data_IF_540075288784
#
_entry.id   IF_540075288784
#
_cell.length_a   1.000
_cell.length_b   1.000
_cell.length_c   1.000
_cell.angle_alpha   90.00
_cell.angle_beta   90.00
_cell.angle_gamma   90.00
#
_symmetry.space_group_name_H-M   'P 1'
#
loop_
_entity.id
_entity.type
_entity.pdbx_description
1 polymer ?
#
# COMPACT_ATOMS: atom_id res chain seq x y z
N UNK A 1 -9.69 -15.52 -12.65
CA UNK A 1 -9.81 -15.43 -13.62
C UNK A 1 -11.54 -15.36 -14.50
N UNK A 2 -11.93 -14.58 -15.52
CA UNK A 2 -12.95 -14.72 -16.40
C UNK A 2 -13.19 -15.83 -17.56
N UNK A 3 -14.18 -15.80 -18.05
CA UNK A 3 -14.23 -16.88 -18.55
C UNK A 3 -13.59 -16.35 -20.49
N UNK A 4 -13.94 -14.74 -20.70
CA UNK A 4 -13.35 -14.07 -21.89
C UNK A 4 -11.70 -13.65 -21.28
N UNK A 5 -11.18 -14.70 -20.21
CA UNK A 5 -9.57 -14.15 -20.34
C UNK A 5 -9.34 -13.49 -19.27
N UNK A 6 -9.96 -12.73 -18.54
CA UNK A 6 -9.62 -11.20 -18.25
C UNK A 6 -9.32 -11.70 -16.81
N UNK A 7 -8.47 -11.14 -16.36
CA UNK A 7 -7.55 -11.15 -15.07
C UNK A 7 -8.06 -10.48 -14.21
N UNK A 8 -8.51 -10.95 -12.58
CA UNK A 8 -8.90 -9.82 -11.71
C UNK A 8 -8.05 -10.42 -10.14
N UNK A 9 -7.83 -9.43 -9.69
CA UNK A 9 -6.77 -9.25 -8.23
C UNK A 9 -7.90 -9.25 -7.17
N UNK A 10 -7.76 -10.13 -5.95
CA UNK A 10 -8.51 -9.59 -4.59
C UNK A 10 -7.96 -8.50 -4.84
N UNK A 11 -8.27 -7.90 -4.06
CA UNK A 11 -8.43 -6.21 -3.49
C UNK A 11 -8.11 -6.40 -1.85
N UNK A 12 -8.53 -6.95 -1.27
CA UNK A 12 -8.76 -7.06 0.38
C UNK A 12 -8.69 -8.66 0.51
N UNK A 13 -7.88 -9.13 1.83
CA UNK A 13 -8.58 -10.33 2.19
C UNK A 13 -9.66 -10.96 3.25
N UNK A 14 -9.95 -12.26 2.17
CA UNK A 14 -11.14 -12.93 2.29
C UNK A 14 -11.30 -13.57 3.73
N UNK A 15 -11.96 -12.76 4.62
CA UNK A 15 -12.06 -13.83 5.82
C UNK A 15 -13.21 -14.55 6.22
N UNK A 16 -12.82 -16.28 6.51
CA UNK A 16 -13.71 -17.21 6.09
C UNK A 16 -14.13 -17.15 8.23
N UNK A 17 -13.45 -16.93 8.73
CA UNK A 17 -13.86 -16.67 10.41
C UNK A 17 -15.00 -15.73 10.18
N UNK A 18 -15.28 -15.36 9.77
CA UNK A 18 -16.32 -13.62 9.68
C UNK A 18 -17.72 -14.04 10.53
N UNK A 19 -18.65 -13.68 11.15
CA UNK A 19 -19.60 -14.55 11.79
C UNK A 19 -20.93 -14.40 10.82
N UNK A 20 -20.86 -13.75 9.81
CA UNK A 20 -21.71 -13.34 8.71
C UNK A 20 -21.61 -14.22 7.73
N UNK A 21 -20.65 -14.70 7.35
CA UNK A 21 -20.21 -15.82 6.45
C UNK A 21 -21.43 -16.93 6.89
N UNK A 22 -21.70 -17.54 5.37
CA UNK A 22 -22.84 -18.86 5.08
C UNK A 22 -21.80 -20.01 5.27
N UNK A 23 -22.80 -20.53 6.47
CA UNK A 23 -21.59 -21.83 6.73
C UNK A 23 -23.21 -23.17 6.46
N UNK A 24 -23.08 -24.34 5.88
CA UNK A 24 -23.26 -25.36 5.47
C UNK A 24 -22.55 -26.64 5.89
N UNK A 25 -23.50 -27.46 5.95
CA UNK A 25 -23.05 -28.79 6.22
C UNK A 25 -22.72 -29.70 4.68
N UNK A 26 -21.30 -29.79 4.40
CA UNK A 26 -21.10 -30.17 3.17
C UNK A 26 -20.88 -31.88 2.93
N UNK A 27 -20.43 -32.48 4.39
CA UNK A 27 -21.01 -33.74 4.51
C UNK A 27 -21.24 -34.24 5.63
N UNK A 28 -22.32 -35.00 5.74
CA UNK A 28 -22.75 -35.73 6.88
C UNK A 28 -22.57 -37.20 6.99
N UNK A 29 -22.22 -37.85 8.43
CA UNK A 29 -22.38 -39.39 8.79
C UNK A 29 -23.40 -39.79 8.23
N UNK A 30 -23.70 -40.84 7.27
CA UNK A 30 -24.93 -41.37 7.29
C UNK A 30 -25.56 -42.41 8.04
N UNK A 31 -24.77 -42.67 9.39
CA UNK A 31 -24.99 -43.40 10.12
C UNK A 31 -25.60 -42.86 11.24
N UNK A 32 -25.30 -41.53 11.82
CA UNK A 32 -25.49 -41.20 12.97
C UNK A 32 -25.98 -39.49 12.24
N UNK A 33 -26.14 -39.15 11.45
CA UNK A 33 -26.68 -37.53 10.67
C UNK A 33 -25.97 -36.63 11.30
N UNK A 34 -24.50 -36.60 11.47
CA UNK A 34 -23.74 -35.60 12.36
C UNK A 34 -22.76 -35.00 11.44
N UNK A 35 -22.60 -33.64 11.11
CA UNK A 35 -21.86 -33.09 10.48
C UNK A 35 -20.40 -33.21 10.28
N UNK A 36 -19.33 -33.92 9.23
CA UNK A 36 -18.26 -34.38 9.09
C UNK A 36 -17.63 -33.10 8.35
N UNK A 37 -17.89 -32.60 8.08
CA UNK A 37 -17.65 -31.29 7.04
C UNK A 37 -18.53 -30.30 6.62
N UNK A 38 -17.49 -28.97 6.90
CA UNK A 38 -18.27 -28.13 6.85
C UNK A 38 -18.15 -27.12 5.46
N UNK A 39 -19.04 -26.10 4.47
CA UNK A 39 -18.39 -25.47 3.15
C UNK A 39 -19.01 -24.13 3.87
N UNK A 40 -17.84 -23.16 3.74
CA UNK A 40 -18.02 -21.58 4.05
C UNK A 40 -17.72 -20.67 2.81
N UNK A 41 -19.35 -19.84 2.98
CA UNK A 41 -19.23 -19.03 1.61
C UNK A 41 -19.20 -17.81 1.91
N UNK A 42 -17.49 -16.90 0.73
CA UNK A 42 -17.56 -16.19 1.60
C UNK A 42 -17.36 -15.10 0.37
N UNK A 43 -17.85 -13.46 0.38
CA UNK A 43 -17.24 -12.78 -0.43
C UNK A 43 -16.12 -11.81 -1.12
N UNK A 44 -15.67 -11.54 -1.78
CA UNK A 44 -14.35 -10.83 -1.40
C UNK A 44 -14.24 -9.66 -3.19
N UNK A 45 -14.20 -9.04 -2.67
CA UNK A 45 -13.79 -7.02 -3.78
C UNK A 45 -12.87 -8.05 -4.47
N UNK A 46 -12.79 -7.44 -5.64
CA UNK A 46 -11.80 -8.04 -6.78
C UNK A 46 -11.49 -6.82 -7.90
N UNK A 47 -10.37 -6.49 -8.27
CA UNK A 47 -10.36 -5.80 -9.57
C UNK A 47 -9.95 -5.86 -10.76
N UNK A 48 -10.07 -5.38 -11.62
CA UNK A 48 -9.64 -6.30 -12.94
C UNK A 48 -7.75 -5.80 -12.87
N UNK A 49 -6.99 -6.63 -13.48
CA UNK A 49 -5.51 -6.59 -14.09
C UNK A 49 -4.95 -7.74 -13.50
N UNK A 50 -3.58 -7.02 -13.73
CA UNK A 50 -2.65 -7.92 -13.70
C UNK A 50 -1.03 -7.41 -12.58
N UNK A 51 -0.50 -8.27 -11.90
CA UNK A 51 0.66 -7.46 -11.15
C UNK A 51 1.74 -7.79 -12.01
N UNK A 52 2.50 -6.39 -12.52
CA UNK A 52 3.58 -6.48 -12.97
C UNK A 52 4.93 -6.13 -11.99
N UNK A 53 6.34 -6.34 -12.33
CA UNK A 53 7.27 -6.38 -11.29
C UNK A 53 8.41 -5.97 -12.04
N UNK A 54 8.93 -4.32 -12.12
CA UNK A 54 9.99 -3.96 -12.52
C UNK A 54 11.56 -3.62 -11.62
N UNK A 55 12.37 -4.20 -11.80
CA UNK A 55 13.82 -3.68 -11.22
C UNK A 55 14.56 -2.83 -12.30
N UNK A 56 14.90 -1.41 -11.50
CA UNK A 56 15.31 -0.31 -11.92
C UNK A 56 17.01 -0.25 -10.69
N UNK A 57 17.92 -0.20 -11.57
CA UNK A 57 19.60 -0.17 -10.49
C UNK A 57 19.40 1.69 -10.75
N UNK A 58 19.64 1.70 -9.76
CA UNK A 58 20.08 3.55 -9.38
C UNK A 58 21.53 3.97 -8.84
N UNK A 59 21.83 4.78 -9.63
CA UNK A 59 23.30 4.85 -9.33
C UNK A 59 23.56 6.14 -8.02
N UNK A 60 24.48 6.67 -8.01
CA UNK A 60 25.02 7.66 -7.27
C UNK A 60 23.69 8.98 -6.83
N UNK A 61 23.77 9.29 -5.96
CA UNK A 61 22.18 10.69 -5.49
C UNK A 61 21.90 11.54 -6.51
N UNK A 62 21.16 11.77 -6.84
CA UNK A 62 20.63 12.71 -7.81
C UNK A 62 19.04 13.25 -6.91
N UNK A 63 19.62 14.84 -7.00
CA UNK A 63 18.41 15.62 -6.16
C UNK A 63 16.72 15.35 -7.59
N UNK A 64 15.92 15.11 -6.47
CA UNK A 64 14.86 14.76 -7.67
C UNK A 64 14.64 13.70 -9.11
N UNK A 65 15.68 12.73 -8.25
CA UNK A 65 15.61 11.54 -9.55
C UNK A 65 14.58 11.36 -10.59
N UNK A 66 14.08 10.89 -11.65
CA UNK A 66 13.33 10.34 -12.24
C UNK A 66 13.31 8.87 -12.68
N UNK A 67 12.36 8.24 -12.14
CA UNK A 67 12.58 6.93 -13.22
C UNK A 67 11.49 6.63 -13.88
N UNK A 68 11.50 6.08 -15.11
CA UNK A 68 10.58 6.05 -16.11
C UNK A 68 10.81 4.49 -16.39
N UNK A 69 8.91 4.34 -16.36
CA UNK A 69 8.69 2.88 -16.75
C UNK A 69 7.59 2.93 -17.82
N UNK A 70 8.52 2.11 -18.95
CA UNK A 70 7.80 2.24 -20.31
C UNK A 70 6.63 1.08 -20.38
N UNK A 71 6.53 0.74 -19.68
CA UNK A 71 5.50 -0.24 -19.82
C UNK A 71 3.69 0.41 -20.21
N UNK A 72 2.93 -0.62 -21.32
CA UNK A 72 2.17 0.35 -21.54
C UNK A 72 1.09 -0.38 -20.34
N UNK A 73 -0.29 0.52 -20.37
CA UNK A 73 -1.18 0.24 -19.65
C UNK A 73 -1.36 0.03 -18.14
N UNK A 74 -0.20 0.36 -17.10
CA UNK A 74 -0.01 0.67 -16.29
C UNK A 74 -1.32 1.34 -15.67
N UNK A 75 -1.88 1.14 -14.22
CA UNK A 75 -3.23 1.82 -14.01
C UNK A 75 -2.28 2.57 -13.03
N UNK A 76 -2.01 1.61 -11.76
CA UNK A 76 -1.32 2.10 -10.89
C UNK A 76 0.06 1.51 -9.99
N UNK A 77 0.92 2.15 -9.29
CA UNK A 77 2.11 1.39 -8.74
C UNK A 77 1.48 1.34 -7.36
N UNK A 78 1.60 -0.20 -6.88
CA UNK A 78 1.36 -0.76 -5.88
C UNK A 78 2.46 -0.65 -4.60
N UNK A 79 3.36 -0.71 -4.53
CA UNK A 79 4.85 -0.46 -3.99
C UNK A 79 6.09 -0.03 -4.75
N UNK A 80 6.91 0.52 -3.94
CA UNK A 80 8.21 0.88 -4.65
C UNK A 80 9.48 0.25 -3.28
N UNK A 81 9.97 -0.33 -3.24
CA UNK A 81 11.16 -1.05 -2.11
C UNK A 81 12.45 -1.00 -2.51
N UNK A 82 13.34 -0.69 -1.95
CA UNK A 82 14.90 -0.83 -2.17
C UNK A 82 15.31 -1.84 -1.71
N UNK A 83 16.77 -2.00 -2.23
CA UNK A 83 17.44 -3.64 -1.85
C UNK A 83 17.77 -3.58 -0.42
N UNK A 84 17.67 -2.67 0.37
CA UNK A 84 17.62 -2.67 1.76
C UNK A 84 16.41 -3.23 2.53
N UNK A 85 15.24 -2.82 1.24
CA UNK A 85 13.70 -3.15 2.51
C UNK A 85 13.17 -1.98 2.94
N UNK A 86 13.71 -0.57 2.28
CA UNK A 86 13.22 0.78 2.15
C UNK A 86 12.10 0.77 1.75
N UNK A 87 10.77 0.81 2.17
CA UNK A 87 9.09 1.34 0.91
C UNK A 87 9.22 3.40 0.85
N UNK A 88 9.08 3.20 -0.35
CA UNK A 88 9.27 4.82 -0.72
C UNK A 88 7.47 4.82 -1.31
N UNK A 89 6.82 5.87 -0.52
CA UNK A 89 5.44 6.00 -0.53
C UNK A 89 5.31 6.90 -1.59
N UNK A 90 3.79 6.51 -2.26
CA UNK A 90 3.54 7.45 -3.68
C UNK A 90 2.26 8.41 -2.63
N UNK A 91 3.03 10.04 -3.34
CA UNK A 91 2.12 11.11 -2.77
C UNK A 91 2.35 12.00 -3.62
N UNK A 92 0.99 12.98 -3.35
CA UNK A 92 0.48 14.29 -4.13
C UNK A 92 1.59 14.75 -4.69
N UNK A 93 2.03 15.52 -3.50
CA UNK A 93 2.89 16.51 -3.91
C UNK A 93 4.15 15.87 -2.43
N UNK A 94 5.71 16.10 -2.79
CA UNK A 94 6.85 15.80 -2.82
C UNK A 94 6.63 16.59 -1.21
N UNK A 95 6.17 17.24 -0.78
CA UNK A 95 5.79 18.52 0.73
C UNK A 95 5.21 17.44 1.53
N UNK A 96 4.12 16.50 1.21
CA UNK A 96 3.05 15.79 2.20
C UNK A 96 4.34 14.26 2.63
N UNK A 97 4.36 14.58 4.18
CA UNK A 97 5.51 13.75 4.77
C UNK A 97 4.91 12.84 5.29
N UNK A 98 3.41 12.74 5.38
CA UNK A 98 2.24 11.65 6.23
C UNK A 98 1.43 11.43 4.75
N UNK A 99 1.51 9.90 4.80
CA UNK A 99 0.67 8.84 4.11
C UNK A 99 -0.57 8.33 5.27
N UNK A 100 -1.97 8.39 4.60
CA UNK A 100 -2.57 7.43 5.37
C UNK A 100 -2.83 6.09 4.96
N UNK A 101 -2.47 5.27 5.14
CA UNK A 101 -2.71 3.88 5.23
C UNK A 101 -4.19 2.82 5.90
N UNK A 102 -4.87 1.81 5.19
CA UNK A 102 -5.70 1.07 6.09
C UNK A 102 -4.70 -0.11 6.83
N UNK A 103 -4.88 -0.34 7.88
CA UNK A 103 -4.37 -1.70 8.49
C UNK A 103 -5.43 -2.93 8.99
N UNK A 104 -5.52 -3.75 9.13
CA UNK A 104 -6.58 -5.01 9.17
C UNK A 104 -6.65 -4.01 10.91
N UNK A 105 -7.75 -4.27 11.22
CA UNK A 105 -8.65 -4.21 12.46
C UNK A 105 -8.13 -5.33 13.29
N UNK A 106 -7.29 -5.73 14.67
CA UNK A 106 -7.02 -6.51 15.58
C UNK A 106 -8.22 -6.35 16.28
N UNK A 107 -9.06 -5.73 16.59
CA UNK A 107 -9.51 -5.76 18.15
C UNK A 107 -10.69 -6.91 18.01
N UNK A 108 -10.99 -7.79 18.51
CA UNK A 108 -11.75 -8.70 18.62
C UNK A 108 -13.86 -8.20 18.49
N UNK A 109 -13.95 -6.89 19.48
CA UNK A 109 -14.58 -6.61 19.43
C UNK A 109 -15.21 -5.67 18.37
N UNK A 110 -14.65 -4.81 17.63
CA UNK A 110 -14.90 -4.17 16.60
C UNK A 110 -14.79 -4.79 15.47
N UNK A 111 -13.80 -5.85 14.94
CA UNK A 111 -13.08 -6.36 13.60
C UNK A 111 -13.98 -6.55 12.16
N UNK A 112 -15.28 -7.25 13.10
CA UNK A 112 -16.55 -7.16 12.54
C UNK A 112 -17.49 -6.48 12.12
N UNK A 113 -17.40 -5.01 12.19
CA UNK A 113 -18.02 -3.91 12.03
C UNK A 113 -16.77 -2.99 11.76
N UNK A 114 -16.00 -2.89 11.61
CA UNK A 114 -14.71 -2.11 11.16
C UNK A 114 -13.33 -2.38 11.04
N UNK A 115 -13.49 -3.80 10.08
CA UNK A 115 -12.81 -4.48 9.07
C UNK A 115 -10.89 -3.79 9.56
N UNK A 116 -10.84 -2.76 8.82
CA UNK A 116 -9.47 -1.69 8.74
C UNK A 116 -9.98 -0.31 9.42
N UNK A 117 -8.40 0.07 9.68
CA UNK A 117 -8.12 1.58 10.85
C UNK A 117 -7.68 1.68 9.65
N UNK A 118 -8.12 2.94 9.49
CA UNK A 118 -6.90 4.13 8.26
C UNK A 118 -5.97 5.04 10.07
N UNK A 119 -4.93 4.63 9.54
CA UNK A 119 -3.83 5.37 10.48
C UNK A 119 -2.35 6.68 9.38
N UNK A 120 -2.11 7.28 9.94
CA UNK A 120 -1.07 8.05 9.72
C UNK A 120 0.03 7.15 9.43
N UNK A 121 1.20 7.24 8.65
CA UNK A 121 2.23 6.97 8.62
C UNK A 121 3.57 7.65 8.24
N UNK A 122 4.41 8.23 8.81
CA UNK A 122 5.16 9.18 8.24
C UNK A 122 6.00 8.59 6.55
N UNK A 123 6.00 9.25 6.14
CA UNK A 123 6.94 9.15 4.79
C UNK A 123 7.95 9.92 4.20
N UNK A 124 9.09 9.56 4.55
CA UNK A 124 10.57 10.07 4.90
C UNK A 124 10.75 9.62 2.96
N UNK A 125 10.57 8.74 2.77
CA UNK A 125 10.86 8.16 1.30
C UNK A 125 9.66 7.93 0.46
N UNK A 126 9.55 9.10 -0.33
CA UNK A 126 8.08 9.57 -1.20
C UNK A 126 8.70 9.73 -2.77
N UNK A 127 7.72 9.53 -3.30
CA UNK A 127 7.85 9.51 -4.86
C UNK A 127 6.26 10.30 -5.15
N UNK A 128 6.57 11.02 -6.21
CA UNK A 128 5.27 11.71 -7.05
C UNK A 128 5.19 10.93 -8.53
N UNK A 129 4.06 10.53 -9.32
CA UNK A 129 3.53 9.75 -10.35
C UNK A 129 3.49 11.18 -11.45
N UNK A 130 3.86 10.60 -12.33
CA UNK A 130 3.36 11.68 -13.48
C UNK A 130 3.09 11.00 -14.73
N UNK A 131 1.97 10.63 -15.49
CA UNK A 131 1.41 9.40 -16.17
C UNK A 131 1.45 10.28 -17.68
N UNK A 132 2.19 9.52 -18.14
CA UNK A 132 1.76 10.14 -19.90
C UNK A 132 1.11 8.97 -20.68
N UNK A 133 0.83 9.12 -21.56
CA UNK A 133 0.03 7.96 -22.99
C UNK A 133 0.68 6.52 -22.47
N UNK A 134 2.03 6.21 -22.57
CA UNK A 134 2.48 5.16 -22.59
C UNK A 134 3.73 4.50 -21.20
N UNK A 135 3.54 5.67 -20.69
CA UNK A 135 4.40 6.08 -19.70
C UNK A 135 4.70 6.19 -18.51
N UNK A 136 4.61 5.68 -17.39
CA UNK A 136 4.45 6.21 -15.81
C UNK A 136 6.49 6.91 -15.41
N UNK A 137 6.51 7.90 -14.75
CA UNK A 137 7.83 8.23 -13.98
C UNK A 137 7.01 8.64 -12.75
N UNK A 138 8.13 8.11 -12.16
CA UNK A 138 8.16 8.32 -10.66
C UNK A 138 9.45 9.65 -10.59
N UNK A 139 8.80 10.32 -9.64
CA UNK A 139 10.00 11.94 -9.32
C UNK A 139 9.97 11.60 -8.10
N UNK A 140 11.25 11.34 -7.36
CA UNK A 140 11.82 10.69 -6.20
C UNK A 140 11.87 12.61 -5.30
N UNK A 141 11.98 12.19 -4.07
CA UNK A 141 12.60 13.99 -3.66
C UNK A 141 14.22 14.22 -3.47
N UNK A 142 14.49 14.98 -2.87
CA UNK A 142 15.33 16.06 -3.15
C UNK A 142 16.28 15.61 -2.27
N UNK A 143 15.84 15.53 -0.95
CA UNK A 143 17.01 14.81 0.37
C UNK A 143 17.65 13.31 0.06
N UNK A 144 18.55 13.15 0.95
CA UNK A 144 19.85 12.16 0.88
C UNK A 144 19.06 11.20 2.18
N UNK A 145 19.67 9.94 2.20
CA UNK A 145 19.33 9.05 3.14
C UNK A 145 20.50 9.92 4.89
N UNK A 146 21.49 10.68 4.26
CA UNK A 146 22.35 11.09 5.69
C UNK A 146 21.24 12.29 6.13
N UNK A 147 20.89 13.22 5.87
CA UNK A 147 19.98 13.72 6.29
C UNK A 147 19.08 13.52 7.41
N UNK A 148 18.17 11.75 7.04
CA UNK A 148 17.20 11.27 7.58
C UNK A 148 17.75 10.64 8.94
N UNK A 149 18.88 10.93 9.12
CA UNK A 149 19.88 9.96 10.16
C UNK A 149 19.77 11.18 10.57
N UNK A 150 20.01 12.72 10.47
CA UNK A 150 20.37 13.71 11.46
C UNK A 150 19.21 13.57 12.98
N UNK A 151 19.99 13.48 13.81
CA UNK A 151 18.73 13.56 14.81
C UNK A 151 18.42 15.38 14.97
N UNK A 152 16.58 15.18 14.36
CA UNK A 152 16.09 16.92 14.44
C UNK A 152 16.12 16.50 16.04
N UNK A 153 16.61 17.38 16.69
CA UNK A 153 16.53 18.19 17.82
C UNK A 153 15.22 18.88 17.80
N UNK A 154 14.19 18.18 18.50
CA UNK A 154 13.26 19.38 18.41
C UNK A 154 12.86 20.05 18.84
N UNK A 155 13.17 21.25 17.88
CA UNK A 155 13.23 23.07 18.37
C UNK A 155 12.24 22.72 19.78
N UNK A 156 13.23 23.51 20.67
CA UNK A 156 12.15 23.90 21.98
C UNK A 156 11.27 24.77 21.76
N UNK A 157 10.87 25.59 21.08
CA UNK A 157 10.23 26.84 20.54
C UNK A 157 8.74 26.30 20.03
N UNK A 158 9.03 25.17 19.37
CA UNK A 158 7.79 24.24 18.84
C UNK A 158 7.00 23.82 19.92
N UNK A 159 7.66 23.49 20.51
CA UNK A 159 7.04 22.68 22.33
C UNK A 159 6.29 23.15 23.12
N UNK A 160 7.01 24.91 22.91
CA UNK A 160 6.61 25.57 24.23
C UNK A 160 5.69 26.55 23.69
N UNK A 161 4.81 26.88 22.61
CA UNK A 161 3.72 27.71 21.94
C UNK A 161 2.61 26.72 22.10
N UNK A 162 2.42 25.22 22.49
CA UNK A 162 1.04 24.79 22.63
C UNK A 162 0.65 24.91 23.66
N UNK A 163 1.40 25.58 24.54
CA UNK A 163 0.79 24.88 25.95
C UNK A 163 0.08 26.70 26.60
N UNK A 164 -0.06 27.76 25.74
CA UNK A 164 -0.55 28.55 26.12
C UNK A 164 -1.49 29.67 25.07
N UNK A 165 -1.56 28.71 24.05
CA UNK A 165 -2.51 29.25 22.84
C UNK A 165 -2.50 30.42 22.33
N UNK A 166 -1.15 30.68 22.10
CA UNK A 166 -0.23 32.02 21.48
C UNK A 166 0.71 31.40 20.54
N UNK A 167 -0.12 31.61 19.28
CA UNK A 167 1.20 31.75 18.13
C UNK A 167 1.61 32.51 18.47
N UNK A 168 3.01 32.78 18.59
CA UNK A 168 4.48 33.51 18.48
C UNK A 168 4.51 33.22 16.76
N UNK A 169 3.83 34.52 16.11
CA UNK A 169 4.80 34.41 14.66
C UNK A 169 5.94 35.02 14.93
N UNK A 170 7.14 33.58 15.06
CA UNK A 170 8.68 33.88 14.98
C UNK A 170 8.56 34.85 13.36
N UNK A 171 9.01 35.94 13.75
CA UNK A 171 9.42 36.29 12.43
C UNK A 171 10.68 36.11 11.73
N UNK A 172 10.60 34.63 11.37
CA UNK A 172 11.56 33.96 10.75
C UNK A 172 11.13 34.00 9.00
N UNK A 173 11.81 34.88 8.43
CA UNK A 173 11.44 34.70 6.70
C UNK A 173 11.51 33.45 6.52
N UNK A 174 10.52 32.84 5.51
CA UNK A 174 10.28 31.69 4.94
C UNK A 174 11.49 31.57 3.81
N UNK A 175 12.65 31.14 4.03
CA UNK A 175 13.57 31.22 3.29
C UNK A 175 13.75 29.60 2.29
N UNK A 176 13.45 29.94 0.93
CA UNK A 176 13.19 28.97 0.43
C UNK A 176 14.41 27.87 0.30
N UNK A 177 15.57 28.46 0.54
CA UNK A 177 16.74 27.31 0.34
C UNK A 177 16.90 26.55 1.44
N UNK A 178 16.07 26.74 2.42
CA UNK A 178 16.17 25.61 3.96
C UNK A 178 15.24 24.59 3.57
N UNK A 179 14.23 24.94 2.35
CA UNK A 179 13.41 23.69 1.75
C UNK A 179 14.73 22.71 0.86
N UNK A 180 15.25 23.13 0.17
CA UNK A 180 16.81 22.47 -0.44
C UNK A 180 17.56 21.93 0.26
N UNK A 181 17.56 22.21 1.74
CA UNK A 181 18.71 21.38 2.77
C UNK A 181 18.32 20.38 3.59
N UNK A 182 16.94 20.13 3.28
CA UNK A 182 16.52 19.13 4.09
C UNK A 182 15.40 17.67 3.80
N UNK A 183 15.30 17.44 4.34
CA UNK A 183 14.53 15.92 4.36
C UNK A 183 13.01 16.23 3.43
N UNK A 184 12.64 17.44 3.67
CA UNK A 184 10.98 18.20 4.08
C UNK A 184 10.02 17.97 2.16
N UNK A 185 11.57 17.52 1.36
CA UNK A 185 10.59 17.22 0.47
C UNK A 185 11.01 15.65 -0.16
N UNK A 186 11.43 15.02 0.78
CA UNK A 186 11.44 13.54 0.84
C UNK A 186 12.90 13.02 0.18
N UNK A 187 13.26 11.68 0.80
CA UNK A 187 14.83 11.43 0.31
C UNK A 187 14.42 10.47 -1.18
N UNK A 188 15.54 10.92 -1.85
CA UNK A 188 15.58 9.93 -3.08
C UNK A 188 16.43 8.82 -2.99
N UNK A 189 16.34 8.26 -3.71
CA UNK A 189 17.20 6.55 -4.07
C UNK A 189 18.60 6.57 -4.45
N UNK A 190 19.40 6.05 -3.90
CA UNK A 190 20.91 6.16 -4.13
C UNK A 190 21.65 4.57 -4.10
N UNK A 191 22.45 4.52 -5.40
CA UNK A 191 23.14 3.53 -4.90
C UNK A 191 22.44 2.12 -4.43
N UNK A 192 21.21 1.79 -4.77
CA UNK A 192 20.17 0.86 -4.58
C UNK A 192 19.40 0.42 -5.79
N UNK A 193 19.06 -0.97 -6.19
CA UNK A 193 18.23 -1.45 -6.84
C UNK A 193 16.62 -1.32 -6.59
N UNK A 194 15.70 -0.53 -7.00
CA UNK A 194 14.44 -0.31 -7.13
C UNK A 194 13.40 -1.48 -7.40
N UNK A 195 12.47 -2.19 -7.06
CA UNK A 195 11.73 -2.88 -7.09
C UNK A 195 10.42 -2.27 -7.18
N UNK A 196 9.84 -2.03 -8.32
CA UNK A 196 8.58 -1.36 -8.71
C UNK A 196 7.27 -2.46 -8.63
N UNK A 197 6.63 -2.57 -8.14
CA UNK A 197 5.36 -3.51 -8.26
C UNK A 197 3.73 -2.66 -8.55
N UNK A 198 3.15 -2.73 -10.08
CA UNK A 198 2.10 -1.54 -10.15
C UNK A 198 1.44 -3.24 -10.45
N UNK A 199 0.18 -2.37 -10.95
CA UNK A 199 -1.09 -3.19 -11.25
C UNK A 199 -0.87 -2.32 -12.84
N UNK A 200 -1.19 -3.36 -14.10
CA UNK A 200 -1.71 -3.27 -15.36
C UNK A 200 -2.93 -3.96 -16.02
N UNK A 201 -3.85 -3.05 -16.53
CA UNK A 201 -4.93 -3.19 -17.31
C UNK A 201 -4.92 -3.10 -18.38
N UNK A 202 -5.60 -3.47 -19.63
CA UNK A 202 -6.62 -3.33 -20.57
C UNK A 202 -7.56 -2.92 -21.04
N UNK A 203 -8.07 -1.81 -21.68
CA UNK A 203 -9.36 -1.43 -21.69
C UNK A 203 -9.82 -2.72 -22.16
N UNK A 204 -10.14 -3.59 -22.95
CA UNK A 204 -10.82 -4.74 -23.18
C UNK A 204 -10.66 -5.38 -22.12
N UNK A 205 -10.24 -5.71 -21.09
CA UNK A 205 -10.16 -6.46 -20.17
C UNK A 205 -10.97 -5.74 -18.88
N UNK A 206 -11.12 -4.43 -18.82
CA UNK A 206 -11.54 -3.56 -17.63
C UNK A 206 -12.44 -4.15 -16.86
N UNK A 207 -13.83 -5.09 -17.59
CA UNK A 207 -14.92 -5.54 -17.42
C UNK A 207 -15.12 -6.95 -17.38
N UNK A 208 -16.26 -7.38 -16.33
CA UNK A 208 -16.29 -8.58 -16.69
C UNK A 208 -18.31 -8.66 -16.19
N UNK A 209 -19.05 -9.66 -17.07
CA UNK A 209 -20.30 -9.91 -16.49
C UNK A 209 -20.59 -10.36 -15.37
N UNK A 210 -21.56 -10.38 -15.13
CA UNK A 210 -21.87 -10.71 -13.63
C UNK A 210 -21.48 -12.44 -13.63
N UNK A 211 -21.46 -13.47 -12.58
CA UNK A 211 -21.25 -14.67 -12.63
C UNK A 211 -20.27 -14.71 -13.78
N UNK A 212 -19.37 -14.11 -14.51
CA UNK A 212 -18.22 -14.54 -15.36
C UNK A 212 -16.55 -15.35 -14.80
N UNK A 213 -16.47 -14.65 -13.53
CA UNK A 213 -15.35 -14.79 -13.18
C UNK A 213 -15.52 -16.05 -11.43
N UNK A 214 -15.24 -17.12 -12.71
CA UNK A 214 -15.37 -18.27 -11.87
C UNK A 214 -14.28 -19.17 -11.36
N UNK A 215 -12.87 -18.82 -12.04
CA UNK A 215 -11.44 -19.49 -11.75
C UNK A 215 -10.98 -18.72 -10.99
N UNK A 216 -10.26 -19.31 -9.74
CA UNK A 216 -9.22 -18.80 -9.00
C UNK A 216 -8.02 -19.63 -9.30
N UNK A 217 -6.91 -18.87 -10.23
CA UNK A 217 -5.56 -19.35 -10.68
C UNK A 217 -4.46 -19.38 -9.72
N UNK A 218 -4.74 -18.98 -8.56
CA UNK A 218 -3.67 -18.26 -7.77
C UNK A 218 -4.54 -18.31 -6.49
N UNK A 219 -4.42 -18.98 -5.13
CA UNK A 219 -4.61 -18.63 -3.92
C UNK A 219 -3.75 -18.73 -2.66
N UNK A 220 -3.76 -18.12 -1.97
CA UNK A 220 -2.87 -17.75 -0.77
C UNK A 220 -3.86 -17.78 0.37
N UNK A 221 -3.64 -19.17 0.93
CA UNK A 221 -4.85 -19.44 2.42
C UNK A 221 -3.98 -19.68 3.85
N UNK A 222 -3.78 -18.38 4.72
CA UNK A 222 -3.46 -18.41 5.99
C UNK A 222 -4.30 -19.09 6.76
N UNK A 223 -3.97 -19.85 7.19
CA UNK A 223 -4.83 -21.15 8.80
C UNK A 223 -4.45 -20.47 9.44
N UNK A 224 -5.08 -19.37 11.14
CA UNK A 224 -5.51 -18.96 12.36
C UNK A 224 -5.09 -20.52 13.04
N UNK A 225 -3.93 -20.95 13.33
CA UNK A 225 -4.21 -21.79 14.30
C UNK A 225 -5.40 -21.92 15.32
N UNK A 226 -6.19 -22.39 15.70
CA UNK A 226 -6.88 -22.20 16.89
C UNK A 226 -5.68 -22.31 18.24
N UNK A 227 -5.77 -21.65 19.06
CA UNK A 227 -4.96 -21.93 20.37
C UNK A 227 -5.28 -22.56 20.91
N UNK A 228 -5.32 -23.84 21.09
CA UNK A 228 -6.06 -24.92 22.18
C UNK A 228 -5.35 -23.96 23.61
N UNK A 229 -6.56 -23.58 24.46
CA UNK A 229 -6.04 -23.18 25.18
C UNK A 229 -6.60 -24.72 26.45
N UNK A 230 -5.34 -24.76 26.95
CA UNK A 230 -4.83 -25.97 27.44
C UNK A 230 -5.84 -25.56 29.24
#
# INVERSE_FOLDING_TARGET
>A
SSNSGASFILLDDVRFDHPANFVVAARVNETTGIPTHYAIKSTGKVISGVFGRKTVTVGAFEKFRKVTISDSNIVEIISVMDSEGHEYFEVEYLSHDVVYKSVPNRDVNTRDNAPSLVRPFSAPRRFTTEKDRSTITLQFGYGSDSEIAAPTLADPSNVVLQRFSKSYITDTAFDPSDLLGTDKLGVGPANTTLTITYRSNTASSSNAAANTVTRVTRALVDFVEPTVAG
#
